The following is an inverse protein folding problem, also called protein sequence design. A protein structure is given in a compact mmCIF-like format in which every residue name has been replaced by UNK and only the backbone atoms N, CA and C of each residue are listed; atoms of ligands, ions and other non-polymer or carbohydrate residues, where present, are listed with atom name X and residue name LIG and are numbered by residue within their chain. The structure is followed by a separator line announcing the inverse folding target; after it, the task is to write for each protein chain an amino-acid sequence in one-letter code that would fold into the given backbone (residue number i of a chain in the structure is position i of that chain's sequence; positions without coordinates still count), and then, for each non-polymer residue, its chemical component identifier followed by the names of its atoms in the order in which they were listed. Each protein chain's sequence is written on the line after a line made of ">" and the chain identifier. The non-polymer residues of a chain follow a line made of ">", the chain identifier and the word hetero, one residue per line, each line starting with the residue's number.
data_IF_610454005460
#
_entry.id   IF_610454005460
#
_cell.length_a   1.000
_cell.length_b   1.000
_cell.length_c   1.000
_cell.angle_alpha   90.00
_cell.angle_beta   90.00
_cell.angle_gamma   90.00
#
_symmetry.space_group_name_H-M   'P 1'
#
loop_
_entity.id
_entity.type
_entity.pdbx_description
1 polymer ?
#
# COMPACT_ATOMS: atom_id res chain seq x y z
N UNK A 1 -4.97 -4.25 16.56
CA UNK A 1 -5.37 -3.47 15.85
C UNK A 1 -4.88 -3.30 14.40
N UNK A 2 -6.14 -4.31 13.89
CA UNK A 2 -5.61 -4.84 12.06
C UNK A 2 -5.42 -3.44 11.27
N UNK A 3 -4.97 -2.66 11.02
CA UNK A 3 -4.53 -2.19 9.36
C UNK A 3 -5.96 -2.40 8.39
N UNK A 4 -6.77 -1.07 8.40
CA UNK A 4 -8.30 -1.36 7.42
C UNK A 4 -7.89 -1.15 5.71
N UNK A 5 -8.22 -2.14 5.46
CA UNK A 5 -7.67 -2.03 4.21
C UNK A 5 -7.78 -0.97 3.61
N UNK A 6 -8.80 0.03 3.88
CA UNK A 6 -8.94 1.80 3.17
C UNK A 6 -7.99 2.40 3.91
N UNK A 7 -7.49 2.40 4.74
CA UNK A 7 -6.10 3.06 5.51
C UNK A 7 -5.19 2.48 4.67
N UNK A 8 -4.62 1.46 4.07
CA UNK A 8 -3.55 0.94 2.91
C UNK A 8 -3.91 1.70 1.50
N UNK A 9 -4.98 1.57 1.31
CA UNK A 9 -5.05 2.05 -0.01
C UNK A 9 -5.53 3.35 -0.27
N UNK A 10 -5.43 4.37 0.77
CA UNK A 10 -5.74 6.01 0.73
C UNK A 10 -3.78 6.07 1.33
N UNK A 11 -3.00 5.18 1.94
CA UNK A 11 -1.62 5.61 2.10
C UNK A 11 -0.85 5.56 0.30
N UNK A 12 -1.67 4.23 -0.20
CA UNK A 12 -0.77 3.87 -1.49
C UNK A 12 -1.36 5.21 -2.54
N UNK A 13 -2.44 5.86 -2.06
CA UNK A 13 -2.67 6.62 -2.90
C UNK A 13 -1.61 8.41 -2.78
N UNK A 14 -1.49 8.49 -1.73
CA UNK A 14 -0.82 9.48 -0.92
C UNK A 14 0.68 9.15 -1.38
N UNK A 15 1.10 8.41 -1.38
CA UNK A 15 2.70 7.74 -1.89
C UNK A 15 2.66 7.92 -3.21
N UNK A 16 1.53 7.52 -3.97
CA UNK A 16 1.72 7.68 -5.61
C UNK A 16 1.38 8.99 -5.88
N UNK A 17 0.69 9.96 -5.26
CA UNK A 17 1.04 11.64 -5.30
C UNK A 17 2.15 12.05 -5.28
N UNK A 18 2.90 11.83 -4.02
CA UNK A 18 4.03 12.04 -3.65
C UNK A 18 5.04 12.10 -4.73
N UNK A 19 5.28 10.19 -5.33
CA UNK A 19 6.17 10.33 -6.28
C UNK A 19 5.93 11.42 -7.27
N UNK A 20 4.64 12.25 -7.80
CA UNK A 20 4.54 12.97 -8.88
C UNK A 20 6.02 14.53 -8.14
N UNK A 21 5.96 14.71 -7.62
CA UNK A 21 6.74 15.77 -7.35
C UNK A 21 8.22 15.14 -7.91
N UNK A 22 9.01 16.40 -8.73
CA UNK A 22 9.93 16.54 -9.76
C UNK A 22 11.10 16.84 -8.61
N UNK A 23 10.80 17.58 -7.51
CA UNK A 23 11.83 18.09 -6.65
C UNK A 23 12.65 17.27 -5.77
N UNK A 24 11.68 15.96 -5.34
CA UNK A 24 12.35 14.34 -5.36
C UNK A 24 13.76 13.90 -5.52
N UNK A 25 14.70 13.76 -4.26
CA UNK A 25 15.41 13.25 -4.66
C UNK A 25 15.50 11.99 -5.17
N UNK A 26 17.05 10.95 -6.06
CA UNK A 26 16.83 9.72 -6.15
C UNK A 26 16.46 9.16 -5.35
N UNK A 27 17.17 9.38 -4.13
CA UNK A 27 16.93 8.91 -2.57
C UNK A 27 15.52 8.40 -1.96
N UNK A 28 14.44 9.57 -1.97
CA UNK A 28 13.36 9.71 -1.69
C UNK A 28 12.61 8.86 -2.69
N UNK A 29 12.63 9.16 -3.70
CA UNK A 29 11.92 8.46 -4.87
C UNK A 29 11.88 6.65 -4.84
N UNK A 30 12.91 5.96 -4.47
CA UNK A 30 13.82 4.96 -4.41
C UNK A 30 12.73 5.02 -2.80
N UNK A 31 12.85 5.44 -1.96
CA UNK A 31 12.22 5.26 -0.52
C UNK A 31 10.74 5.14 -0.58
N UNK A 32 9.97 6.12 -1.69
CA UNK A 32 8.56 6.19 -1.39
C UNK A 32 8.08 4.71 -2.89
N UNK A 33 8.87 4.45 -3.51
CA UNK A 33 8.94 2.83 -4.45
C UNK A 33 8.70 2.03 -3.48
N UNK A 34 9.72 1.86 -2.52
CA UNK A 34 9.91 0.56 -1.73
C UNK A 34 8.51 0.79 -0.79
N UNK A 35 8.22 1.53 -0.41
CA UNK A 35 7.00 1.80 0.64
C UNK A 35 6.01 1.26 -0.11
N UNK A 36 5.40 1.96 -1.12
CA UNK A 36 4.37 0.96 -2.44
C UNK A 36 4.35 -0.06 -2.77
N UNK A 37 6.08 -0.78 -2.56
CA UNK A 37 5.86 -2.22 -3.13
C UNK A 37 5.68 -2.83 -1.90
N UNK A 38 5.57 -2.68 -0.73
CA UNK A 38 5.12 -3.36 1.01
C UNK A 38 3.88 -2.91 0.35
N UNK A 39 3.19 -1.76 0.66
CA UNK A 39 1.54 -1.65 0.84
C UNK A 39 0.57 -2.29 -0.37
N UNK A 40 1.04 -2.72 -1.13
CA UNK A 40 0.67 -3.62 -2.54
C UNK A 40 0.23 -5.07 -1.88
N UNK A 41 1.96 -5.62 -1.29
CA UNK A 41 1.50 -6.79 -0.69
C UNK A 41 0.89 -6.97 0.84
N UNK A 42 0.61 -5.43 1.56
CA UNK A 42 -0.20 -5.79 2.37
C UNK A 42 -1.60 -6.15 2.23
N UNK A 43 -2.14 -5.23 0.92
CA UNK A 43 -3.33 -4.64 0.27
C UNK A 43 -3.55 -6.03 -0.40
N UNK A 44 -2.74 -7.04 -0.93
CA UNK A 44 -2.71 -8.57 -1.19
C UNK A 44 -3.21 -9.38 -0.44
N UNK A 45 -2.62 -9.28 0.70
CA UNK A 45 -2.58 -10.57 1.68
C UNK A 45 -4.09 -10.19 2.39
N UNK A 46 -4.18 -8.81 3.00
CA UNK A 46 -5.58 -8.54 3.58
C UNK A 46 -6.93 -8.56 2.49
N UNK A 47 -6.90 -8.79 1.49
CA UNK A 47 -7.86 -9.63 0.23
C UNK A 47 -8.13 -10.78 0.53
N UNK A 48 -6.34 -11.68 0.47
CA UNK A 48 -6.68 -13.00 0.58
C UNK A 48 -7.29 -13.56 1.82
N UNK A 49 -6.95 -12.91 2.66
CA UNK A 49 -7.26 -12.56 4.27
C UNK A 49 -9.18 -13.35 4.25
N UNK A 50 -9.38 -11.74 3.57
CA UNK A 50 -10.96 -11.82 3.46
C UNK A 50 -11.69 -12.89 2.63
N UNK A 51 -11.19 -13.71 1.83
CA UNK A 51 -11.90 -14.04 0.94
C UNK A 51 -11.69 -15.87 1.07
N UNK A 52 -10.33 -15.94 2.11
CA UNK A 52 -10.59 -16.78 2.52
C UNK A 52 -11.36 -17.28 3.82
N UNK A 53 -11.61 -15.84 4.79
CA UNK A 53 -12.84 -15.97 5.98
C UNK A 53 -14.23 -15.87 5.11
N UNK A 54 -14.28 -16.08 3.93
CA UNK A 54 -15.44 -16.06 3.60
C UNK A 54 -16.10 -17.20 3.25
N UNK A 55 -15.39 -17.87 2.57
CA UNK A 55 -15.13 -18.91 1.55
C UNK A 55 -15.13 -20.40 3.26
N UNK A 56 -15.21 -19.81 4.97
CA UNK A 56 -15.35 -20.90 5.85
C UNK A 56 -16.13 -20.74 6.28
N UNK A 57 -17.24 -19.74 5.82
CA UNK A 57 -18.90 -19.06 6.69
C UNK A 57 -19.86 -19.77 5.72
#
# INVERSE_FOLDING_TARGET
>A
MALKLKDLEETRSFYKQELKDEELTGGERNSYLKALKLIKRFIEIEKETRELEKINL
#
